data_IF_727349450590
#
_entry.id   IF_727349450590
#
_cell.length_a   1.000
_cell.length_b   1.000
_cell.length_c   1.000
_cell.angle_alpha   90.00
_cell.angle_beta   90.00
_cell.angle_gamma   90.00
#
_symmetry.space_group_name_H-M   'P 1'
#
loop_
_entity.id
_entity.type
_entity.pdbx_description
1 polymer ?
#
# COMPACT_ATOMS: atom_id res chain seq x y z
N UNK A 1 18.06 -4.50 -14.45
CA UNK A 1 18.16 -5.46 -13.10
C UNK A 1 16.97 -4.75 -12.43
N UNK A 2 17.00 -3.98 -11.46
CA UNK A 2 15.71 -3.32 -11.06
C UNK A 2 14.54 -3.92 -11.37
N UNK A 3 14.07 -3.58 -12.78
CA UNK A 3 12.91 -3.47 -13.49
C UNK A 3 12.96 -5.17 -13.65
N UNK A 4 13.65 -5.94 -14.14
CA UNK A 4 13.16 -7.24 -13.74
C UNK A 4 12.75 -8.39 -12.69
N UNK A 5 13.63 -7.78 -11.20
CA UNK A 5 13.29 -8.13 -9.98
C UNK A 5 11.96 -7.13 -9.22
N UNK A 6 11.70 -6.32 -9.80
CA UNK A 6 10.40 -5.48 -9.79
C UNK A 6 9.00 -6.02 -10.40
N UNK A 7 9.55 -6.46 -11.80
CA UNK A 7 7.76 -7.33 -12.43
C UNK A 7 6.89 -7.38 -11.58
N UNK A 8 7.08 -9.21 -11.51
CA UNK A 8 6.30 -9.76 -10.83
C UNK A 8 5.45 -8.96 -9.63
N UNK A 9 5.80 -8.32 -9.05
CA UNK A 9 6.09 -7.67 -7.69
C UNK A 9 4.89 -6.27 -8.52
N UNK A 10 5.22 -5.81 -9.43
CA UNK A 10 4.48 -4.68 -10.31
C UNK A 10 3.15 -5.14 -10.72
N UNK A 11 2.78 -6.08 -11.35
CA UNK A 11 1.96 -7.18 -11.92
C UNK A 11 1.16 -7.49 -10.50
N UNK A 12 1.35 -7.77 -9.22
CA UNK A 12 0.65 -8.49 -8.21
C UNK A 12 0.08 -7.78 -7.32
N UNK A 13 0.98 -6.51 -7.39
CA UNK A 13 0.35 -5.38 -6.06
C UNK A 13 0.35 -3.99 -6.41
N UNK A 14 -0.32 -3.13 -6.08
CA UNK A 14 -0.18 -1.73 -5.96
C UNK A 14 1.23 -1.28 -5.87
N UNK A 15 1.50 -0.61 -7.09
CA UNK A 15 3.14 -0.11 -6.99
C UNK A 15 2.82 1.44 -6.89
N UNK A 16 2.91 1.91 -5.91
CA UNK A 16 3.73 3.45 -5.71
C UNK A 16 5.29 3.96 -5.20
N UNK A 17 5.96 4.46 -6.05
CA UNK A 17 7.31 4.81 -6.32
C UNK A 17 8.23 3.37 -6.19
N UNK A 18 8.67 3.40 -5.11
CA UNK A 18 9.50 2.11 -5.02
C UNK A 18 8.86 1.24 -4.08
N UNK A 19 7.72 1.61 -3.86
CA UNK A 19 7.24 -0.14 -2.51
C UNK A 19 5.77 -0.22 -3.15
N UNK A 20 5.73 -1.58 -2.65
CA UNK A 20 4.63 -2.48 -3.42
C UNK A 20 3.93 -2.78 -2.11
N UNK A 21 2.56 -2.71 -1.99
CA UNK A 21 1.21 -2.32 -1.38
C UNK A 21 0.19 -3.70 -1.59
N UNK A 22 -0.57 -4.43 -0.67
CA UNK A 22 -1.58 -5.21 -0.95
C UNK A 22 -2.20 -5.93 0.34
N UNK A 23 -3.44 -5.71 0.43
CA UNK A 23 -4.02 -5.99 1.67
C UNK A 23 -3.28 -7.62 2.36
N UNK A 24 -3.10 -8.82 1.38
CA UNK A 24 -2.06 -9.85 1.85
C UNK A 24 -1.14 -9.80 2.11
N UNK A 25 -0.30 -8.48 1.98
CA UNK A 25 1.20 -8.30 2.41
C UNK A 25 1.54 -7.71 3.56
N UNK A 26 0.63 -8.08 4.64
CA UNK A 26 0.95 -8.13 6.41
C UNK A 26 -0.46 -7.54 7.43
N UNK A 27 0.02 -6.46 7.92
CA UNK A 27 -1.44 -6.22 8.80
C UNK A 27 -2.11 -5.05 8.20
N UNK A 28 -3.51 -5.30 8.01
CA UNK A 28 -4.18 -3.73 7.79
C UNK A 28 -5.27 -3.44 9.16
N UNK A 29 -5.40 -2.18 8.73
CA UNK A 29 -6.27 -1.96 9.58
C UNK A 29 -6.86 -0.39 9.56
N UNK A 30 -7.93 0.09 9.76
CA UNK A 30 -8.77 1.63 9.94
C UNK A 30 -7.81 2.39 10.38
N UNK A 31 -8.01 3.67 9.36
CA UNK A 31 -7.65 4.84 10.33
C UNK A 31 -8.64 5.80 10.20
N UNK A 32 -9.89 5.39 9.96
CA UNK A 32 -11.13 6.32 10.23
C UNK A 32 -11.75 6.99 8.75
N UNK A 33 -13.08 7.58 9.01
CA UNK A 33 -13.05 8.47 7.56
C UNK A 33 -13.21 7.37 6.14
N UNK A 34 -13.83 6.00 6.28
CA UNK A 34 -13.84 5.43 4.85
C UNK A 34 -11.77 5.19 4.57
N UNK A 35 -10.70 5.41 5.26
CA UNK A 35 -9.61 4.84 5.25
C UNK A 35 -9.08 3.86 5.85
N UNK A 36 -8.53 2.99 5.06
CA UNK A 36 -7.85 2.01 5.94
C UNK A 36 -5.83 1.98 5.39
N UNK A 37 -5.08 1.18 6.60
CA UNK A 37 -3.96 1.36 5.82
C UNK A 37 -3.23 -0.29 5.00
N UNK A 38 -2.58 0.05 4.66
CA UNK A 38 -1.75 -1.48 4.10
C UNK A 38 -0.52 -1.34 4.21
N UNK A 39 -0.51 -2.87 4.81
CA UNK A 39 1.20 -3.00 5.17
C UNK A 39 1.80 -3.46 3.52
N UNK A 40 3.04 -2.93 2.97
CA UNK A 40 4.56 -2.81 1.98
C UNK A 40 5.42 -3.25 2.67
N UNK A 41 6.04 -3.48 1.16
CA UNK A 41 7.80 -2.95 1.80
C UNK A 41 8.26 -2.48 0.51
N UNK A 42 8.88 -1.56 0.85
CA UNK A 42 9.87 -0.51 -0.09
C UNK A 42 10.87 -1.53 -0.81
N UNK A 43 11.61 -1.39 -1.59
CA UNK A 43 12.47 -2.42 -2.73
C UNK A 43 13.43 -1.66 -3.64
N UNK A 44 14.33 -1.54 -3.58
CA UNK A 44 15.75 -0.89 -4.26
C UNK A 44 16.63 -1.59 -4.67
N UNK A 45 16.97 -2.05 -5.72
CA UNK A 45 18.62 -2.95 -6.17
C UNK A 45 19.83 -1.30 -6.11
N UNK A 46 20.63 -1.79 -5.60
CA UNK A 46 21.76 -0.50 -5.03
C UNK A 46 22.96 -1.29 -5.70
N UNK A 47 23.98 -0.40 -6.05
CA UNK A 47 25.55 -0.61 -6.36
C UNK A 47 25.98 -0.29 -5.15
N UNK A 48 26.90 -0.75 -4.56
CA UNK A 48 28.09 -1.10 -2.88
C UNK A 48 29.35 -1.13 -3.53
N UNK A 49 30.52 -0.59 -2.70
CA UNK A 49 31.47 -1.36 -2.45
C UNK A 49 31.84 -2.60 -2.63
N UNK A 50 30.21 -3.72 -2.25
CA UNK A 50 30.28 -5.10 -2.07
C UNK A 50 30.00 -5.87 -2.95
N UNK A 51 29.49 -4.85 -3.90
CA UNK A 51 28.74 -5.17 -5.31
C UNK A 51 27.09 -4.86 -5.04
N UNK A 52 26.14 -5.61 -6.06
CA UNK A 52 25.01 -5.36 -5.97
C UNK A 52 23.90 -5.64 -4.59
N UNK A 53 22.98 -4.52 -4.19
CA UNK A 53 22.41 -5.07 -2.38
C UNK A 53 21.04 -5.03 -2.82
N UNK A 54 19.98 -5.87 -2.53
CA UNK A 54 18.59 -5.45 -2.61
C UNK A 54 18.29 -4.73 -1.14
N UNK A 55 18.04 -3.06 -1.05
CA UNK A 55 17.68 -2.96 0.10
C UNK A 55 15.55 -3.15 0.26
N UNK A 56 15.38 -3.75 1.41
CA UNK A 56 14.41 -4.14 1.48
C UNK A 56 13.85 -3.24 2.95
N UNK A 57 12.84 -2.70 2.91
CA UNK A 57 12.32 -2.08 4.10
C UNK A 57 10.82 -2.21 4.58
N UNK A 58 10.04 -2.47 5.34
CA UNK A 58 8.75 -2.38 5.85
C UNK A 58 7.93 -1.14 5.38
N UNK A 59 6.94 -1.05 4.87
CA UNK A 59 6.56 0.45 4.44
C UNK A 59 4.84 -0.18 4.78
N UNK A 60 4.01 0.95 5.21
CA UNK A 60 2.49 1.08 5.57
C UNK A 60 1.88 2.52 4.91
N UNK A 61 1.01 2.26 4.17
CA UNK A 61 0.25 3.43 3.51
C UNK A 61 -1.33 3.26 3.66
N UNK A 62 -1.69 4.89 3.53
CA UNK A 62 -3.21 4.80 3.48
C UNK A 62 -4.00 4.64 2.45
N UNK A 63 -4.72 3.90 1.75
CA UNK A 63 -6.12 3.29 0.97
C UNK A 63 -6.93 3.83 1.58
N UNK A 64 -8.29 3.86 0.59
CA UNK A 64 -9.74 4.04 0.49
C UNK A 64 -9.99 2.62 1.10
N UNK A 65 -10.97 2.46 1.89
CA UNK A 65 -11.73 1.28 2.13
C UNK A 65 -12.63 0.87 0.83
N UNK A 66 -12.52 -0.68 0.76
CA UNK A 66 -13.36 -1.16 -0.39
C UNK A 66 -14.89 -1.02 -0.09
N UNK A 67 -15.18 0.17 -0.16
CA UNK A 67 -16.74 0.40 0.49
C UNK A 67 -17.75 1.30 -0.41
N UNK A 68 -18.88 1.31 -0.28
CA UNK A 68 -19.99 2.26 -1.34
C UNK A 68 -19.51 3.64 -1.46
N UNK A 69 -19.43 4.05 -2.04
CA UNK A 69 -19.59 5.68 -2.02
C UNK A 69 -20.20 6.55 -1.01
N UNK A 70 -21.58 6.08 -0.77
CA UNK A 70 -22.41 6.36 0.30
C UNK A 70 -22.16 6.18 1.55
N UNK A 71 -21.68 4.88 1.86
CA UNK A 71 -20.81 4.46 2.86
C UNK A 71 -19.76 5.32 3.45
N UNK A 72 -19.11 5.48 2.41
CA UNK A 72 -17.51 6.31 2.37
C UNK A 72 -17.86 7.81 3.01
N UNK A 73 -19.28 8.35 2.20
CA UNK A 73 -19.62 9.75 3.17
C UNK A 73 -20.17 9.89 3.99
N UNK A 74 -20.88 8.71 4.34
CA UNK A 74 -21.13 8.76 5.98
C UNK A 74 -20.47 8.61 6.79
N UNK A 75 -19.40 7.87 6.31
CA UNK A 75 -17.85 7.93 7.29
C UNK A 75 -17.70 9.11 7.05
N UNK A 76 -17.14 9.65 6.32
CA UNK A 76 -16.25 10.69 5.97
C UNK A 76 -16.84 11.97 6.49
N UNK A 77 -18.59 12.22 6.58
CA UNK A 77 -18.89 13.44 7.24
C UNK A 77 -19.64 13.24 8.15
N UNK A 78 -19.27 12.02 8.87
CA UNK A 78 -20.28 11.92 10.52
C UNK A 78 -21.08 11.67 10.39
N UNK A 79 -22.04 11.29 9.31
CA UNK A 79 -23.72 11.38 9.50
C UNK A 79 -23.84 10.21 9.93
N UNK A 80 -25.32 10.80 10.80
CA UNK A 80 -26.06 9.14 11.35
C UNK A 80 -27.09 8.42 10.78
N UNK A 81 -27.44 9.28 9.30
CA UNK A 81 -28.42 8.45 8.50
C UNK A 81 -28.24 9.40 7.47
N UNK A 82 -28.49 8.83 5.87
CA UNK A 82 -29.11 9.56 4.50
C UNK A 82 -30.66 9.25 4.68
N UNK A 83 -31.01 9.22 5.49
CA UNK A 83 -32.87 9.17 5.33
C UNK A 83 -32.96 10.61 4.47
#
# INVERSE_FOLDING_TARGET
LDVVLRDLSSQEYVTIGRSFFDPTLGKRGELGDGIEYWSGYFQSLRLTQMGLSLNIDVSARSFYEPIDVTEFLTKFMNLRDFS
#
